data_IF_493749334334
#
_entry.id   IF_493749334334
#
_cell.length_a   1.000
_cell.length_b   1.000
_cell.length_c   1.000
_cell.angle_alpha   90.00
_cell.angle_beta   90.00
_cell.angle_gamma   90.00
#
_symmetry.space_group_name_H-M   'P 1'
#
loop_
_entity.id
_entity.type
_entity.pdbx_description
1 polymer ?
#
# COMPACT_ATOMS: atom_id res chain seq x y z
N UNK A 1 19.93 7.95 -8.16
CA UNK A 1 19.43 7.39 -7.32
C UNK A 1 19.00 5.61 -7.56
N UNK A 2 19.61 4.76 -7.57
CA UNK A 2 18.67 3.61 -8.44
C UNK A 2 17.44 3.23 -7.36
N UNK A 3 16.31 2.38 -8.48
CA UNK A 3 14.98 2.46 -7.69
C UNK A 3 14.35 1.55 -8.08
N UNK A 4 13.97 0.00 -6.95
CA UNK A 4 13.42 -0.97 -7.35
C UNK A 4 12.15 -0.91 -7.48
N UNK A 5 11.71 -1.55 -7.93
CA UNK A 5 9.97 -1.65 -8.43
C UNK A 5 9.83 -2.98 -8.06
N UNK A 6 8.78 -3.63 -6.92
CA UNK A 6 8.13 -4.94 -6.86
C UNK A 6 6.56 -4.76 -6.85
N UNK A 7 6.19 -6.20 -7.73
CA UNK A 7 4.53 -6.56 -8.05
C UNK A 7 4.48 -7.61 -7.79
N UNK A 8 3.45 -8.09 -6.92
CA UNK A 8 3.15 -9.30 -6.44
C UNK A 8 2.20 -9.48 -7.08
N UNK A 9 2.02 -10.84 -7.49
CA UNK A 9 0.94 -11.10 -8.19
C UNK A 9 0.04 -12.47 -7.78
N UNK A 10 -0.71 -13.22 -7.79
CA UNK A 10 -1.46 -14.06 -6.74
C UNK A 10 -2.52 -14.68 -8.39
N UNK A 11 -2.00 -16.06 -9.06
CA UNK A 11 -2.93 -16.40 -10.16
C UNK A 11 -2.52 -15.62 -11.36
N UNK A 12 -3.77 -16.26 -12.29
CA UNK A 12 -3.96 -15.75 -13.55
C UNK A 12 -4.77 -14.21 -13.90
N UNK A 13 -5.29 -13.96 -12.40
CA UNK A 13 -6.42 -12.62 -13.09
C UNK A 13 -5.22 -11.10 -12.91
N UNK A 14 -4.68 -11.61 -11.82
CA UNK A 14 -3.43 -10.24 -11.12
C UNK A 14 -2.49 -10.59 -11.81
N UNK A 15 -2.10 -11.74 -12.64
CA UNK A 15 -0.67 -11.60 -13.70
C UNK A 15 -1.12 -11.14 -15.00
N UNK A 16 -2.49 -11.10 -15.06
CA UNK A 16 -3.07 -10.62 -16.20
C UNK A 16 -3.08 -8.75 -16.36
N UNK A 17 -3.57 -8.22 -14.89
CA UNK A 17 -3.79 -7.00 -14.55
C UNK A 17 -1.79 -6.60 -14.63
N UNK A 18 -1.00 -7.60 -13.98
CA UNK A 18 -0.20 -6.42 -14.10
C UNK A 18 0.89 -6.50 -15.69
N UNK A 19 0.41 -7.60 -16.24
CA UNK A 19 1.20 -7.32 -17.96
C UNK A 19 0.58 -6.22 -18.32
N UNK A 20 -0.67 -5.88 -18.23
CA UNK A 20 -1.34 -4.46 -18.74
C UNK A 20 -0.69 -3.01 -17.51
N UNK A 21 -0.20 -3.42 -16.64
CA UNK A 21 0.36 -2.07 -15.98
C UNK A 21 1.96 -1.66 -16.18
N UNK A 22 2.21 -3.28 -16.19
CA UNK A 22 4.41 -3.29 -15.95
C UNK A 22 4.79 -2.41 -17.27
N UNK A 23 4.21 -2.42 -18.59
CA UNK A 23 4.70 -1.54 -19.39
C UNK A 23 4.71 0.39 -19.10
N UNK A 24 3.96 0.56 -18.04
CA UNK A 24 4.15 2.28 -17.65
C UNK A 24 5.16 1.91 -16.29
N UNK A 25 5.15 1.23 -15.65
CA UNK A 25 6.32 0.70 -14.12
C UNK A 25 7.65 0.83 -14.58
N UNK A 26 8.00 -0.66 -15.52
CA UNK A 26 8.82 -0.81 -15.62
C UNK A 26 10.09 0.17 -16.57
N UNK A 27 9.53 1.59 -16.96
CA UNK A 27 10.69 2.59 -17.74
C UNK A 27 10.65 3.44 -16.71
N UNK A 28 10.38 3.42 -15.21
CA UNK A 28 10.56 4.52 -14.09
C UNK A 28 11.10 3.96 -13.42
N UNK A 29 12.13 2.23 -13.28
CA UNK A 29 12.70 1.58 -12.29
C UNK A 29 13.48 1.08 -12.87
N UNK A 30 15.05 0.84 -12.18
CA UNK A 30 15.93 0.47 -12.52
C UNK A 30 16.13 -0.75 -12.58
N UNK A 31 15.57 -1.49 -11.67
CA UNK A 31 15.30 -2.71 -11.77
C UNK A 31 13.45 -3.35 -11.28
N UNK A 32 13.31 -4.11 -11.79
CA UNK A 32 11.93 -4.98 -11.52
C UNK A 32 11.61 -6.24 -10.84
N UNK A 33 11.22 -6.33 -9.92
CA UNK A 33 10.90 -7.61 -9.23
C UNK A 33 9.21 -8.37 -9.40
N UNK A 34 9.07 -9.12 -10.01
CA UNK A 34 7.78 -10.02 -9.78
C UNK A 34 7.98 -10.77 -8.93
N UNK A 35 7.32 -11.01 -7.40
CA UNK A 35 6.81 -11.79 -6.97
C UNK A 35 5.29 -12.86 -6.92
N UNK A 36 6.05 -13.95 -7.99
CA UNK A 36 4.66 -14.96 -8.10
C UNK A 36 4.13 -15.58 -6.96
N UNK A 37 2.96 -15.50 -6.36
CA UNK A 37 2.40 -15.68 -5.02
C UNK A 37 1.91 -16.96 -5.15
N UNK A 38 2.47 -18.74 -5.12
CA UNK A 38 1.80 -19.84 -5.41
C UNK A 38 1.74 -20.16 -6.50
N UNK A 39 1.09 -21.26 -6.67
CA UNK A 39 0.97 -21.76 -8.02
C UNK A 39 -0.02 -21.23 -9.37
N UNK A 40 0.80 -21.51 -10.50
CA UNK A 40 -0.13 -20.62 -11.46
C UNK A 40 -0.34 -18.66 -11.47
N UNK A 41 0.88 -18.59 -10.78
CA UNK A 41 1.08 -17.57 -10.74
C UNK A 41 1.87 -16.98 -11.95
N UNK A 42 2.10 -16.13 -12.66
CA UNK A 42 3.04 -16.04 -13.63
C UNK A 42 3.76 -17.26 -14.38
N UNK A 43 2.38 -17.10 -15.50
CA UNK A 43 2.41 -18.50 -16.41
C UNK A 43 3.39 -17.71 -17.67
N UNK A 44 4.11 -18.29 -18.30
CA UNK A 44 4.95 -17.59 -19.74
C UNK A 44 5.35 -16.44 -19.66
N UNK A 45 6.09 -15.76 -20.60
CA UNK A 45 6.88 -14.45 -20.74
C UNK A 45 6.29 -13.25 -20.22
N UNK A 46 7.01 -12.88 -19.45
CA UNK A 46 6.70 -11.25 -19.57
C UNK A 46 6.54 -10.05 -19.91
N UNK A 47 5.72 -9.07 -20.65
CA UNK A 47 6.07 -7.73 -21.30
C UNK A 47 7.28 -7.07 -21.37
N UNK A 48 7.82 -7.48 -19.91
CA UNK A 48 8.86 -6.19 -19.80
C UNK A 48 9.75 -6.96 -19.23
N UNK A 49 11.58 -6.41 -18.81
CA UNK A 49 12.19 -7.18 -18.07
C UNK A 49 12.08 -6.96 -16.91
N UNK A 50 11.91 -8.64 -16.41
CA UNK A 50 12.18 -8.22 -14.85
C UNK A 50 12.72 -9.46 -13.88
N UNK A 51 13.02 -9.19 -13.13
CA UNK A 51 13.12 -10.75 -12.28
C UNK A 51 11.73 -11.21 -11.40
N UNK A 52 11.52 -12.45 -11.68
CA UNK A 52 10.88 -13.16 -11.40
C UNK A 52 10.85 -13.95 -9.80
N UNK A 53 10.83 -13.72 -8.51
CA UNK A 53 10.69 -14.19 -7.73
C UNK A 53 9.53 -15.66 -7.31
N UNK A 54 9.51 -16.87 -6.99
CA UNK A 54 8.72 -17.65 -7.17
C UNK A 54 8.35 -17.89 -5.59
N UNK A 55 7.36 -17.98 -5.06
CA UNK A 55 6.43 -18.81 -4.26
C UNK A 55 5.56 -19.64 -4.53
N UNK A 56 6.20 -21.29 -4.06
CA UNK A 56 5.56 -22.74 -4.68
C UNK A 56 4.05 -22.30 -3.18
N UNK A 57 4.11 -21.52 -2.34
CA UNK A 57 2.82 -21.53 -1.31
C UNK A 57 2.35 -20.21 -1.33
N UNK A 58 1.00 -20.45 -1.31
CA UNK A 58 0.93 -19.11 -0.88
C UNK A 58 1.37 -18.31 0.55
N UNK A 59 1.57 -17.15 0.29
CA UNK A 59 1.99 -15.95 1.28
C UNK A 59 1.14 -14.63 1.65
N UNK A 60 1.29 -14.23 2.52
CA UNK A 60 0.80 -13.12 2.83
C UNK A 60 1.23 -12.13 2.22
N UNK A 61 0.94 -10.87 2.03
CA UNK A 61 1.18 -9.58 1.47
C UNK A 61 1.95 -9.33 1.60
N UNK A 62 2.89 -9.54 3.11
CA UNK A 62 3.50 -8.89 3.82
C UNK A 62 4.92 -9.43 4.00
N UNK A 63 4.74 -10.79 3.68
CA UNK A 63 5.69 -11.55 3.72
C UNK A 63 6.40 -11.70 1.72
N UNK A 64 5.05 -11.36 0.82
CA UNK A 64 5.83 -11.67 -0.29
C UNK A 64 6.46 -10.50 -0.55
N UNK A 65 6.09 -9.05 -0.26
CA UNK A 65 6.52 -7.75 0.05
C UNK A 65 8.07 -7.91 -0.07
N UNK A 66 8.54 -8.22 0.96
CA UNK A 66 9.96 -8.73 2.05
C UNK A 66 10.45 -9.69 0.79
N UNK A 67 9.73 -10.55 0.28
CA UNK A 67 10.72 -11.21 -0.62
C UNK A 67 11.25 -10.72 -1.87
N UNK A 68 10.90 -9.52 -2.00
CA UNK A 68 10.59 -8.68 -3.16
C UNK A 68 12.08 -7.89 -2.69
N UNK A 69 11.97 -7.30 -1.55
CA UNK A 69 12.68 -6.45 -0.99
C UNK A 69 13.97 -6.75 -1.17
N UNK A 70 14.52 -8.10 -0.39
CA UNK A 70 15.17 -9.31 -0.37
C UNK A 70 15.97 -9.44 -1.55
N UNK A 71 15.38 -9.37 -3.05
CA UNK A 71 15.44 -9.62 -4.30
C UNK A 71 16.18 -8.47 -5.05
N UNK A 72 16.09 -7.18 -4.27
CA UNK A 72 16.46 -5.83 -4.74
C UNK A 72 17.42 -4.92 -3.98
N UNK A 73 18.52 -4.39 -4.58
CA UNK A 73 19.33 -3.83 -3.72
C UNK A 73 19.35 -1.80 -4.12
N UNK A 74 18.08 -1.11 -4.72
CA UNK A 74 17.53 0.17 -4.88
C UNK A 74 17.92 0.77 -3.58
N UNK A 75 17.99 2.07 -3.36
CA UNK A 75 17.89 3.00 -2.24
C UNK A 75 16.33 3.79 -1.97
N UNK A 76 15.81 3.22 -3.19
CA UNK A 76 14.21 3.39 -2.88
C UNK A 76 13.53 2.40 -3.63
N UNK A 77 12.85 1.91 -2.70
CA UNK A 77 11.54 0.35 -3.15
C UNK A 77 10.39 1.10 -3.26
N UNK A 78 9.87 0.63 -4.35
CA UNK A 78 8.61 0.90 -5.35
C UNK A 78 7.68 -0.41 -5.05
N UNK A 79 6.69 -0.99 -4.34
CA UNK A 79 5.61 -1.97 -4.14
C UNK A 79 4.54 -0.88 -5.03
N UNK A 80 4.00 -1.88 -5.79
CA UNK A 80 3.15 -1.82 -6.80
C UNK A 80 2.13 -2.68 -6.99
N UNK A 81 0.92 -2.29 -6.79
CA UNK A 81 -0.65 -3.55 -7.06
C UNK A 81 -0.55 -3.89 -8.36
N UNK A 82 -0.89 -5.05 -9.24
CA UNK A 82 -0.66 -5.62 -10.54
C UNK A 82 -1.81 -4.30 -11.23
N UNK A 83 -2.80 -4.24 -10.70
CA UNK A 83 -3.66 -3.01 -11.44
C UNK A 83 -3.71 -1.45 -11.20
N UNK A 84 -1.92 -0.82 -10.54
CA UNK A 84 -1.76 -0.11 -10.20
C UNK A 84 -0.68 1.03 -11.65
N UNK A 85 -1.50 1.71 -12.64
CA UNK A 85 -0.47 2.14 -13.32
C UNK A 85 -0.18 3.94 -13.28
N UNK A 86 1.11 3.52 -12.88
CA UNK A 86 1.53 5.42 -12.79
C UNK A 86 1.38 5.88 -14.13
N UNK A 87 1.31 7.32 -13.88
CA UNK A 87 1.86 7.99 -14.91
C UNK A 87 3.04 8.35 -15.22
N UNK A 88 3.75 8.98 -16.56
CA UNK A 88 4.84 9.16 -16.82
C UNK A 88 5.51 10.17 -15.64
N UNK A 89 6.67 9.99 -15.39
CA UNK A 89 7.47 10.80 -14.09
C UNK A 89 6.71 10.16 -12.76
N UNK A 90 6.01 9.75 -12.73
CA UNK A 90 5.07 9.64 -11.05
C UNK A 90 6.09 8.75 -9.43
N UNK A 91 7.17 8.47 -10.34
CA UNK A 91 7.92 7.97 -9.61
C UNK A 91 9.36 8.65 -9.27
N UNK A 92 9.69 9.84 -10.50
CA UNK A 92 10.47 10.29 -10.46
C UNK A 92 9.94 11.32 -9.72
N UNK A 93 8.49 12.08 -9.59
CA UNK A 93 8.50 13.16 -8.23
C UNK A 93 8.04 12.42 -7.29
N UNK A 94 7.95 11.04 -6.95
CA UNK A 94 8.07 10.60 -5.28
C UNK A 94 9.91 10.68 -5.18
N UNK A 95 10.32 10.11 -5.85
CA UNK A 95 11.93 10.07 -5.88
C UNK A 95 12.13 11.66 -5.12
N UNK A 96 12.40 12.69 -6.01
CA UNK A 96 12.42 13.46 -5.88
C UNK A 96 11.72 14.71 -4.85
N UNK A 97 11.28 14.09 -4.20
CA UNK A 97 10.14 14.43 -3.06
C UNK A 97 10.99 13.75 -2.02
N UNK A 98 11.40 12.29 -1.62
CA UNK A 98 11.90 11.90 -0.69
C UNK A 98 12.88 12.51 -0.51
N UNK A 99 14.30 13.16 -1.82
CA UNK A 99 15.44 13.53 -1.26
C UNK A 99 15.41 14.67 -0.89
N UNK A 100 14.35 15.42 -1.26
CA UNK A 100 14.26 17.34 -0.90
C UNK A 100 13.92 17.03 1.17
N UNK A 101 13.59 16.09 1.71
CA UNK A 101 12.72 15.30 2.69
C UNK A 101 13.46 14.06 3.19
N UNK A 102 15.16 14.41 4.02
CA UNK A 102 15.60 13.31 4.12
C UNK A 102 14.93 12.48 5.52
N UNK A 103 14.05 12.82 5.98
CA UNK A 103 13.31 11.70 7.19
C UNK A 103 11.54 11.83 6.45
N UNK A 104 11.33 11.81 5.15
CA UNK A 104 10.56 11.16 4.09
C UNK A 104 11.34 9.98 4.39
N UNK A 105 10.22 8.48 5.00
CA UNK A 105 10.85 7.04 4.37
C UNK A 105 9.74 6.54 3.82
N UNK A 106 8.35 7.05 3.96
CA UNK A 106 7.02 6.64 2.85
C UNK A 106 6.54 8.07 2.40
N UNK A 107 6.31 7.38 0.81
CA UNK A 107 6.21 8.70 -0.14
C UNK A 107 4.68 8.09 -0.83
N UNK A 108 3.52 8.02 -1.04
CA UNK A 108 2.91 7.99 -1.49
C UNK A 108 2.24 8.64 -2.63
N UNK A 109 1.51 8.20 -3.62
CA UNK A 109 0.98 9.16 -4.68
C UNK A 109 -0.61 9.87 -4.59
N UNK A 110 -0.74 10.64 -5.78
CA UNK A 110 -2.26 10.80 -5.77
C UNK A 110 -2.90 9.43 -6.63
N UNK A 111 -3.69 8.75 -6.09
CA UNK A 111 -4.32 7.39 -6.53
C UNK A 111 -5.82 7.98 -7.04
N UNK A 112 -5.91 7.93 -8.55
CA UNK A 112 -7.28 8.50 -8.84
C UNK A 112 -7.96 6.86 -9.54
N UNK A 113 -9.33 6.62 -9.12
CA UNK A 113 -9.92 5.79 -9.93
C UNK A 113 -10.52 5.96 -11.24
N UNK A 114 -10.61 4.60 -12.13
CA UNK A 114 -10.91 4.79 -13.69
C UNK A 114 -11.65 5.47 -14.31
N UNK A 115 -12.87 6.20 -13.31
CA UNK A 115 -13.74 7.35 -13.59
C UNK A 115 -13.28 9.04 -13.30
N UNK A 116 -11.95 9.05 -13.01
CA UNK A 116 -10.99 9.98 -12.74
C UNK A 116 -10.90 11.23 -11.34
N UNK A 117 -12.07 9.90 -10.43
CA UNK A 117 -12.07 10.24 -8.87
C UNK A 117 -11.06 9.73 -8.42
N UNK A 118 -11.01 11.01 -7.41
CA UNK A 118 -9.87 10.52 -6.28
C UNK A 118 -9.65 9.67 -5.46
N UNK A 119 -9.23 8.56 -5.16
CA UNK A 119 -9.34 7.70 -4.35
C UNK A 119 -8.69 8.02 -2.55
N UNK A 120 -9.57 7.69 -1.70
CA UNK A 120 -9.38 8.05 -0.50
C UNK A 120 -7.80 6.95 0.05
N UNK A 121 -6.79 7.24 -0.80
CA UNK A 121 -5.81 6.56 -0.36
C UNK A 121 -4.76 6.87 0.95
N UNK A 122 -4.94 8.43 1.15
CA UNK A 122 -4.42 8.74 2.17
C UNK A 122 -5.62 8.72 3.55
N UNK A 123 -4.91 8.38 4.78
CA UNK A 123 -5.68 8.38 5.99
C UNK A 123 -4.48 8.53 7.08
N UNK A 124 -6.18 9.29 8.52
CA UNK A 124 -5.33 8.77 9.64
C UNK A 124 -5.45 7.37 10.29
N UNK A 125 -4.44 7.09 11.22
CA UNK A 125 -4.49 5.89 11.80
C UNK A 125 -6.17 5.27 12.32
N UNK A 126 -6.74 4.25 12.08
CA UNK A 126 -8.05 3.89 12.69
C UNK A 126 -8.23 4.18 13.80
N UNK A 127 -8.99 4.43 14.52
CA UNK A 127 -9.38 4.27 15.75
C UNK A 127 -10.33 3.20 16.42
N UNK A 128 -10.54 2.53 17.11
CA UNK A 128 -11.29 0.89 17.72
C UNK A 128 -12.46 1.71 17.16
N UNK A 129 -13.44 2.75 17.82
CA UNK A 129 -14.99 2.94 17.34
C UNK A 129 -15.31 2.98 15.94
N UNK A 130 -14.34 3.85 15.17
CA UNK A 130 -14.04 3.98 13.55
C UNK A 130 -14.37 2.57 13.22
N UNK A 131 -13.26 2.12 13.23
CA UNK A 131 -13.35 0.30 12.72
C UNK A 131 -14.28 -0.59 13.03
N UNK A 132 -14.94 -0.49 14.06
CA UNK A 132 -16.19 -1.09 14.80
C UNK A 132 -17.62 -1.00 13.40
N UNK A 133 -17.68 0.53 13.52
CA UNK A 133 -18.55 0.82 13.34
C UNK A 133 -18.91 1.31 11.45
N UNK A 134 -17.43 0.91 10.71
CA UNK A 134 -17.75 1.09 9.32
C UNK A 134 -17.61 -0.72 9.44
N UNK A 135 -17.28 -1.41 9.76
CA UNK A 135 -17.37 -3.06 9.44
C UNK A 135 -18.70 -3.37 9.42
N UNK A 136 -20.06 -2.80 10.41
CA UNK A 136 -20.92 -3.36 10.18
C UNK A 136 -22.19 -2.70 9.79
N UNK A 137 -23.50 -3.09 9.99
CA UNK A 137 -24.63 -1.99 8.90
C UNK A 137 -24.89 -0.86 9.64
N UNK A 138 -24.38 -0.72 10.59
CA UNK A 138 -24.35 0.79 11.06
C UNK A 138 -24.14 1.86 10.23
N UNK A 139 -23.15 1.96 9.49
CA UNK A 139 -22.59 2.58 8.45
C UNK A 139 -23.80 3.11 7.35
N UNK A 140 -24.67 1.93 7.43
CA UNK A 140 -25.96 2.41 5.90
C UNK A 140 -26.75 3.20 6.91
N UNK A 141 -26.86 3.17 7.95
CA UNK A 141 -27.80 4.60 9.11
C UNK A 141 -27.49 5.68 8.85
N UNK A 142 -25.85 5.65 8.80
CA UNK A 142 -26.04 7.31 8.73
C UNK A 142 -24.88 8.02 7.41
N UNK A 143 -25.33 9.31 7.40
CA UNK A 143 -24.09 9.88 6.08
C UNK A 143 -22.75 9.35 6.95
N UNK A 144 -21.42 10.19 5.79
CA UNK A 144 -20.50 9.62 6.25
C UNK A 144 -20.23 10.69 7.54
N UNK A 145 -19.79 10.00 8.50
CA UNK A 145 -19.76 10.74 9.75
C UNK A 145 -18.61 11.51 10.04
N UNK A 146 -18.65 12.71 11.11
CA UNK A 146 -17.43 13.37 10.91
C UNK A 146 -16.30 12.65 10.92
N UNK A 147 -15.92 11.49 11.81
CA UNK A 147 -14.91 11.08 11.99
C UNK A 147 -14.13 9.77 10.52
N UNK A 148 -15.34 9.82 9.80
CA UNK A 148 -15.03 9.25 8.45
C UNK A 148 -14.59 9.95 7.19
N UNK A 149 -14.75 11.48 7.30
CA UNK A 149 -14.15 12.02 7.12
C UNK A 149 -12.42 12.72 7.42
N UNK A 150 -12.89 12.77 8.50
CA UNK A 150 -11.26 13.15 9.30
C UNK A 150 -10.50 11.74 9.10
N UNK A 151 -10.64 10.21 9.24
CA UNK A 151 -10.17 9.23 8.86
C UNK A 151 -9.66 9.38 7.50
N UNK A 152 -10.69 9.45 6.30
CA UNK A 152 -10.00 9.31 5.06
C UNK A 152 -9.55 11.15 4.68
N UNK A 153 -10.08 11.81 5.42
CA UNK A 153 -9.31 13.32 4.77
C UNK A 153 -9.91 13.78 4.26
N UNK A 154 -11.28 13.58 3.83
CA UNK A 154 -11.82 14.02 2.66
C UNK A 154 -12.22 15.29 2.49
N UNK A 155 -11.84 16.52 3.62
CA UNK A 155 -11.98 17.75 3.67
C UNK A 155 -10.12 18.60 3.53
N UNK A 156 -9.17 17.62 3.35
CA UNK A 156 -8.05 18.00 3.12
C UNK A 156 -7.47 18.18 1.87
N UNK A 157 -6.72 19.56 1.70
CA UNK A 157 -6.64 20.17 0.21
C UNK A 157 -6.06 19.14 -0.36
N UNK A 158 -6.04 19.09 -1.51
CA UNK A 158 -5.29 17.54 -2.80
C UNK A 158 -4.72 18.06 -3.78
N UNK A 159 -3.94 19.71 -3.91
CA UNK A 159 -2.76 20.27 -4.33
C UNK A 159 -1.90 20.38 -4.12
N UNK A 160 -1.42 19.77 -2.63
CA UNK A 160 -0.09 20.11 -1.96
C UNK A 160 0.19 18.54 -0.91
N UNK A 161 1.81 18.73 -0.99
CA UNK A 161 2.04 17.51 -0.30
C UNK A 161 1.98 17.23 1.19
N UNK A 162 1.22 17.07 1.74
CA UNK A 162 1.19 16.10 2.75
C UNK A 162 1.46 15.35 4.26
N UNK A 163 1.64 15.02 5.50
CA UNK A 163 2.16 14.30 6.09
C UNK A 163 0.72 13.64 6.63
N UNK A 164 0.82 12.17 6.66
CA UNK A 164 -0.10 11.23 6.69
C UNK A 164 0.03 10.59 7.94
N UNK A 165 -0.77 9.63 8.59
CA UNK A 165 -0.35 8.88 9.30
C UNK A 165 -0.47 7.25 8.66
N UNK A 166 -0.89 6.87 7.87
CA UNK A 166 -0.92 6.13 6.86
C UNK A 166 -1.50 5.96 5.18
N UNK A 167 -1.32 5.34 4.01
CA UNK A 167 -1.62 5.06 3.05
C UNK A 167 -1.85 3.97 2.77
N UNK A 168 -2.71 3.63 1.38
CA UNK A 168 -2.85 2.57 0.65
C UNK A 168 -1.54 1.77 0.35
N UNK A 169 -1.49 0.14 0.88
CA UNK A 169 -0.08 -0.62 0.37
C UNK A 169 -0.37 -0.91 -1.15
N UNK A 170 -1.42 0.28 -1.92
CA UNK A 170 -1.38 -0.65 -3.29
C UNK A 170 -0.11 0.56 -4.09
N UNK A 171 0.29 1.71 -3.56
CA UNK A 171 1.14 1.85 -4.22
C UNK A 171 2.43 2.72 -3.42
N UNK A 172 3.39 1.88 -2.88
CA UNK A 172 4.59 3.08 -2.21
C UNK A 172 5.49 3.36 -2.38
N UNK A 173 6.28 4.05 -2.68
CA UNK A 173 8.12 4.47 -2.49
C UNK A 173 8.46 4.50 -0.81
N UNK A 174 9.44 3.51 -0.88
CA UNK A 174 10.20 3.44 0.57
C UNK A 174 11.59 3.42 0.51
N UNK A 175 12.56 4.49 1.83
CA UNK A 175 13.54 4.25 1.52
C UNK A 175 14.23 3.09 2.02
N UNK A 176 15.26 2.82 1.29
CA UNK A 176 15.92 1.52 1.62
C UNK A 176 16.38 1.64 3.15
N UNK A 177 17.25 2.82 3.93
CA UNK A 177 17.42 2.94 5.13
C UNK A 177 16.78 2.59 5.67
N UNK A 178 15.12 3.04 6.05
CA UNK A 178 14.07 2.78 6.71
C UNK A 178 13.71 1.24 6.84
N UNK A 179 13.86 0.56 5.70
CA UNK A 179 13.02 -0.71 5.65
C UNK A 179 14.12 -1.39 6.19
N UNK A 180 15.76 -0.98 5.99
CA UNK A 180 16.48 -1.74 6.69
C UNK A 180 16.50 -1.69 8.49
N UNK A 181 16.35 -0.42 8.73
CA UNK A 181 15.77 0.16 10.16
C UNK A 181 14.92 -0.70 11.06
N UNK A 182 13.89 -0.96 9.97
CA UNK A 182 12.19 -1.54 10.50
C UNK A 182 12.56 -3.48 10.29
N UNK A 183 13.52 -3.73 9.95
CA UNK A 183 13.19 -4.93 9.59
C UNK A 183 12.44 -5.61 8.34
N UNK A 184 11.81 -4.70 7.84
CA UNK A 184 10.64 -4.70 6.56
C UNK A 184 9.09 -4.52 6.67
N UNK A 185 8.18 -5.12 6.31
CA UNK A 185 6.95 -5.39 6.91
C UNK A 185 6.63 -6.47 7.65
N UNK A 186 5.72 -6.89 8.76
CA UNK A 186 5.68 -7.38 9.11
C UNK A 186 4.63 -9.14 8.59
N UNK A 187 5.81 -10.18 8.46
CA UNK A 187 4.94 -11.26 7.79
C UNK A 187 3.96 -11.91 8.44
N UNK A 188 3.60 -11.51 9.63
CA UNK A 188 2.39 -12.09 10.81
C UNK A 188 0.79 -11.56 9.91
N UNK A 189 1.12 -10.86 9.38
CA UNK A 189 -0.02 -10.30 8.36
C UNK A 189 -0.48 -10.67 7.28
N UNK A 190 -1.43 -12.17 7.00
CA UNK A 190 -1.86 -12.07 5.56
C UNK A 190 -2.12 -11.23 4.68
N UNK A 191 -3.11 -10.15 5.27
CA UNK A 191 -3.79 -9.59 4.06
C UNK A 191 -4.53 -8.27 4.94
N UNK A 192 -4.56 -6.78 5.39
CA UNK A 192 -5.11 -5.80 5.64
C UNK A 192 -4.16 -5.72 6.78
N UNK A 193 -3.99 -4.46 7.10
CA UNK A 193 -3.95 -4.08 8.41
C UNK A 193 -2.29 -3.72 8.38
N UNK A 194 -1.52 -4.22 7.23
CA UNK A 194 -0.41 -4.68 7.35
C UNK A 194 0.38 -3.20 6.72
N UNK A 195 -0.31 -2.33 5.71
CA UNK A 195 -0.20 -0.96 5.68
C UNK A 195 0.04 0.14 7.02
N UNK A 196 -1.30 -0.60 7.61
CA UNK A 196 -1.60 0.64 9.07
C UNK A 196 -0.18 0.13 10.08
N UNK A 197 0.36 -1.30 9.79
CA UNK A 197 1.36 -1.70 11.18
C UNK A 197 2.90 -0.64 10.42
N UNK A 198 3.06 -1.11 9.42
CA UNK A 198 4.18 -0.73 8.57
C UNK A 198 4.62 0.94 8.67
N UNK A 199 3.53 1.59 8.55
CA UNK A 199 3.01 3.38 8.75
C UNK A 199 2.87 3.66 10.15
N UNK A 200 2.85 2.54 11.03
CA UNK A 200 3.12 2.92 12.71
C UNK A 200 4.26 2.50 12.98
N UNK A 201 4.70 1.66 12.43
CA UNK A 201 6.38 1.17 13.17
C UNK A 201 7.45 2.53 12.86
N UNK A 202 7.06 3.09 11.39
CA UNK A 202 8.02 4.17 10.61
C UNK A 202 7.77 5.59 11.43
N UNK A 203 6.52 5.38 11.93
CA UNK A 203 5.87 6.85 13.14
C UNK A 203 7.18 6.87 14.13
N UNK A 204 6.64 5.40 14.45
CA UNK A 204 7.32 5.82 16.04
C UNK A 204 9.24 5.24 15.67
N UNK A 205 9.45 5.42 14.65
CA UNK A 205 11.22 5.44 14.72
C UNK A 205 11.17 6.96 13.93
N UNK A 206 10.52 7.18 13.88
CA UNK A 206 10.90 9.36 13.53
C UNK A 206 10.82 9.01 12.01
N UNK A 207 10.64 8.14 11.41
CA UNK A 207 10.40 8.62 9.19
C UNK A 207 8.91 9.39 9.72
N UNK A 208 8.93 9.91 8.13
CA UNK A 208 7.57 10.58 7.93
C UNK A 208 7.42 9.90 7.11
N UNK A 209 5.77 9.92 6.78
CA UNK A 209 4.80 9.29 5.65
C UNK A 209 4.20 10.59 4.91
N UNK A 210 4.03 10.25 3.55
CA UNK A 210 4.36 11.77 2.84
C UNK A 210 3.44 11.28 1.93
N UNK A 211 1.87 12.25 1.44
CA UNK A 211 1.43 12.03 0.50
C UNK A 211 1.86 13.20 -0.81
N UNK A 212 2.00 12.65 -1.98
CA UNK A 212 2.49 13.54 -3.21
C UNK A 212 1.73 13.79 -3.99
N UNK A 213 0.94 14.79 -4.08
CA UNK A 213 0.04 14.63 -5.63
C UNK A 213 0.49 14.84 -6.72
N UNK A 214 1.86 15.17 -6.72
CA UNK A 214 2.30 15.87 -8.50
C UNK A 214 2.55 14.20 -9.03
N UNK A 215 2.51 13.04 -7.81
CA UNK A 215 2.78 11.65 -8.42
C UNK A 215 1.28 11.45 -8.41
N UNK A 216 1.08 11.03 -10.21
CA UNK A 216 -0.50 10.29 -9.91
C UNK A 216 -0.31 8.98 -10.41
N UNK A 217 -1.11 8.24 -9.87
CA UNK A 217 -1.34 6.37 -10.33
C UNK A 217 -2.61 6.05 -10.19
N UNK A 218 -2.99 5.86 -11.60
CA UNK A 218 -4.38 5.14 -11.72
C UNK A 218 -4.39 3.85 -11.03
N UNK A 219 -5.62 3.22 -10.40
CA UNK A 219 -5.40 2.30 -9.62
C UNK A 219 -7.28 2.04 -10.13
N UNK A 220 -7.77 0.47 -10.03
CA UNK A 220 -8.53 0.23 -10.11
C UNK A 220 -9.14 -0.41 -8.84
N UNK A 221 -9.60 0.41 -8.13
CA UNK A 221 -10.26 0.08 -6.61
C UNK A 221 -11.24 -0.68 -6.13
N UNK A 222 -11.15 -2.15 -6.44
CA UNK A 222 -12.40 -2.45 -6.20
C UNK A 222 -13.21 -2.66 -4.73
N UNK A 223 -12.76 -2.18 -3.96
CA UNK A 223 -13.84 -1.76 -2.25
C UNK A 223 -14.40 -3.08 -2.05
N UNK A 224 -13.93 -4.69 -2.40
CA UNK A 224 -14.42 -5.56 -1.94
C UNK A 224 -14.95 -5.76 -0.44
N UNK A 225 -13.95 -5.44 0.45
CA UNK A 225 -14.19 -5.67 1.91
C UNK A 225 -15.17 -4.90 1.79
N UNK A 226 -15.64 -3.77 1.44
CA UNK A 226 -16.62 -2.25 2.05
C UNK A 226 -18.09 -3.04 0.99
N UNK A 227 -18.20 -3.78 0.46
CA UNK A 227 -18.96 -4.17 -0.42
C UNK A 227 -20.23 -5.55 0.24
N UNK A 228 -19.73 -6.22 1.38
CA UNK A 228 -20.24 -7.16 1.39
C UNK A 228 -19.80 -7.69 3.16
N UNK A 229 -21.08 -7.40 3.87
CA UNK A 229 -20.84 -7.91 5.29
C UNK A 229 -20.14 -9.15 5.35
N UNK A 230 -19.80 -9.58 6.85
CA UNK A 230 -19.45 -10.65 7.51
C UNK A 230 -19.03 -12.25 6.25
N UNK A 231 -18.12 -11.63 5.55
CA UNK A 231 -17.36 -12.90 4.67
C UNK A 231 -15.87 -13.01 5.33
N UNK A 232 -15.47 -13.80 4.79
CA UNK A 232 -13.94 -14.43 4.95
C UNK A 232 -12.90 -13.20 5.16
N UNK A 233 -12.56 -12.30 3.91
CA UNK A 233 -11.74 -11.03 4.43
C UNK A 233 -12.07 -10.38 5.08
N UNK A 234 -13.31 -9.86 5.79
CA UNK A 234 -13.87 -9.20 6.95
C UNK A 234 -13.44 -9.88 8.07
N UNK A 235 -13.20 -11.27 8.21
CA UNK A 235 -12.58 -12.09 9.59
C UNK A 235 -11.54 -11.96 8.98
N UNK A 236 -10.33 -11.99 8.05
CA UNK A 236 -9.31 -11.59 8.19
C UNK A 236 -8.72 -10.74 8.31
N UNK A 237 -9.21 -9.31 8.32
CA UNK A 237 -9.74 -7.66 8.62
C UNK A 237 -9.39 -7.70 10.47
N UNK A 238 -10.34 -8.40 10.88
CA UNK A 238 -10.35 -8.53 12.46
C UNK A 238 -9.51 -9.29 12.84
N UNK A 239 -8.89 -10.25 12.24
CA UNK A 239 -7.67 -10.95 13.09
C UNK A 239 -6.45 -10.04 13.17
N UNK A 240 -6.44 -9.27 11.48
CA UNK A 240 -5.10 -8.62 11.55
C UNK A 240 -5.60 -7.19 12.45
N UNK A 241 -6.64 -6.34 12.38
CA UNK A 241 -6.46 -5.40 13.84
C UNK A 241 -6.73 -5.74 15.18
N UNK A 242 -6.45 -7.20 15.42
CA UNK A 242 -6.79 -7.64 16.62
C UNK A 242 -4.61 -8.03 17.02
N UNK A 243 -3.90 -7.93 16.02
CA UNK A 243 -2.76 -8.41 15.80
C UNK A 243 -2.26 -7.00 16.11
N UNK A 244 -2.56 -6.49 15.13
CA UNK A 244 -2.44 -4.85 15.30
C UNK A 244 -2.41 -4.18 17.01
N UNK A 245 -3.69 -4.04 17.89
CA UNK A 245 -3.95 -3.98 18.66
C UNK A 245 -2.89 -4.39 19.61
N UNK A 246 -2.70 -5.35 19.91
CA UNK A 246 -2.31 -6.61 21.21
C UNK A 246 -0.84 -5.68 20.51
N UNK A 247 0.06 -6.10 19.28
CA UNK A 247 1.14 -5.26 19.00
C UNK A 247 1.77 -4.03 19.60
N UNK A 248 0.32 -3.35 19.51
CA UNK A 248 0.61 -1.96 19.69
C UNK A 248 -0.78 -1.10 20.75
N UNK A 249 -0.34 -1.27 21.82
CA UNK A 249 -1.48 -1.28 23.24
C UNK A 249 -2.23 0.19 23.39
N UNK A 250 -1.18 0.64 22.98
CA UNK A 250 -1.26 2.22 23.36
C UNK A 250 -2.16 2.72 22.17
N UNK A 251 -2.63 1.93 21.23
CA UNK A 251 -3.86 2.28 19.72
C UNK A 251 -5.12 1.95 20.84
N UNK A 252 -5.21 1.12 21.61
CA UNK A 252 -6.19 1.11 22.53
C UNK A 252 -7.21 2.27 23.20
N UNK A 253 -6.18 3.09 23.82
CA UNK A 253 -6.35 4.32 24.26
C UNK A 253 -6.69 5.76 22.70
N UNK A 254 -6.75 5.45 21.85
CA UNK A 254 -6.57 6.32 20.72
C UNK A 254 -8.53 6.25 20.47
N UNK A 255 -9.39 7.11 21.39
CA UNK A 255 -10.65 7.17 20.88
C UNK A 255 -11.43 8.20 19.59
N UNK A 256 -10.09 9.04 19.46
CA UNK A 256 -10.36 9.70 18.40
C UNK A 256 -9.36 10.22 17.63
#
# INVERSE_FOLDING_TARGET
>A
MKVSGIVIVTGAEETELMRQSAPALQPQVDELVVVANGPNSVDGDLPVAAQVVRNHELRGFSANINAGIAATDGEYVVVSNPDAVPEPDAIAELVGFADAHPRCGVAGPKMVNPDGTLQASRRRFPTIAGSIVRRTPIRLLFPPLRWQRRHYLLDAPSGEPMQVDTMLGAFLLMRRTMLDELGGWDPGYQLYVDDIDFNYRAMKAGWERWWVPSAVVHHEYQAVIDKRFFTRRNWWHAKAMARFLRKHPERLLAFW
#
